data_IF_717449251561
#
_entry.id   IF_717449251561
#
_cell.length_a   1.000
_cell.length_b   1.000
_cell.length_c   1.000
_cell.angle_alpha   90.00
_cell.angle_beta   90.00
_cell.angle_gamma   90.00
#
_symmetry.space_group_name_H-M   'P 1'
#
loop_
_entity.id
_entity.type
_entity.pdbx_description
1 polymer ?
#
# COMPACT_ATOMS: atom_id res chain seq x y z
N UNK A 1 6.70 -0.69 -4.64
CA UNK A 1 5.35 -0.55 -4.91
C UNK A 1 5.13 -2.03 -3.82
N UNK A 2 4.40 -2.79 -2.93
CA UNK A 2 4.46 -4.27 -2.11
C UNK A 2 3.26 -4.43 -2.54
N UNK A 3 3.00 -6.17 -2.22
CA UNK A 3 1.98 -6.95 -1.87
C UNK A 3 2.07 -7.73 -1.12
N UNK A 4 1.06 -8.31 -0.56
CA UNK A 4 1.10 -9.84 0.31
C UNK A 4 -0.09 -10.40 -0.79
N UNK A 5 0.37 -11.62 -1.00
CA UNK A 5 -0.52 -12.86 -1.78
C UNK A 5 -0.88 -14.01 -1.10
N UNK A 6 -0.82 -14.28 0.01
CA UNK A 6 -1.55 -15.05 0.89
C UNK A 6 -2.67 -14.47 2.18
N UNK A 7 -2.53 -13.04 2.38
CA UNK A 7 -2.88 -12.33 3.78
C UNK A 7 -3.23 -11.41 2.98
N UNK A 8 -4.44 -10.71 3.83
CA UNK A 8 -4.73 -9.15 4.07
C UNK A 8 -3.74 -8.67 4.98
N UNK A 9 -3.94 -6.99 4.97
CA UNK A 9 -3.60 -6.25 5.36
C UNK A 9 -4.69 -4.79 5.83
N UNK A 10 -4.63 -4.34 7.06
CA UNK A 10 -5.68 -3.31 6.78
C UNK A 10 -4.73 -2.00 7.82
N UNK A 11 -4.67 -0.93 7.41
CA UNK A 11 -4.33 0.50 7.62
C UNK A 11 -5.73 1.26 8.57
N UNK A 12 -5.28 1.51 9.38
CA UNK A 12 -6.26 2.32 10.17
C UNK A 12 -5.34 3.88 10.85
N UNK A 13 -5.88 5.22 10.30
CA UNK A 13 -5.37 5.85 10.77
C UNK A 13 -6.27 6.16 12.02
N UNK A 14 -5.15 6.38 13.33
CA UNK A 14 -5.77 7.04 14.44
C UNK A 14 -6.08 8.42 14.71
N UNK A 15 -5.09 9.39 14.26
CA UNK A 15 -5.24 10.49 14.74
C UNK A 15 -5.01 11.90 13.31
N UNK A 16 -4.22 11.37 12.37
CA UNK A 16 -4.26 12.05 11.54
C UNK A 16 -4.51 11.58 10.20
N UNK A 17 -4.45 12.31 8.75
CA UNK A 17 -4.46 11.77 7.88
C UNK A 17 -3.69 11.20 6.97
N UNK A 18 -3.70 10.53 6.32
CA UNK A 18 -2.74 9.76 5.22
C UNK A 18 -3.14 9.84 4.12
N UNK A 19 -1.94 9.64 3.14
CA UNK A 19 -2.41 9.16 1.43
C UNK A 19 -1.95 7.75 1.28
N UNK A 20 -2.72 7.41 1.00
CA UNK A 20 -2.79 5.56 0.71
C UNK A 20 -2.30 5.77 -1.05
N UNK A 21 -1.29 4.52 -1.33
CA UNK A 21 -1.05 4.54 -2.81
C UNK A 21 -1.16 2.78 -2.76
N UNK A 22 -2.37 2.64 -3.91
CA UNK A 22 -2.69 1.23 -4.38
C UNK A 22 -2.85 0.62 -5.70
N UNK A 23 -3.07 -0.69 -6.02
CA UNK A 23 -2.87 -0.77 -7.31
C UNK A 23 -3.80 -1.86 -7.11
N UNK A 24 -4.68 -2.38 -8.22
CA UNK A 24 -5.47 -3.63 -8.50
C UNK A 24 -4.64 -5.00 -8.25
N UNK A 25 -5.11 -6.29 -7.46
CA UNK A 25 -4.15 -7.13 -7.74
C UNK A 25 -4.14 -7.36 -9.39
N UNK A 26 -2.69 -8.20 -9.30
CA UNK A 26 -2.35 -8.63 -10.60
C UNK A 26 -1.81 -10.18 -10.51
N UNK A 27 -2.25 -10.99 -10.43
CA UNK A 27 -2.38 -12.40 -10.40
C UNK A 27 -1.59 -13.11 -11.47
N UNK A 28 -0.70 -13.55 -11.01
CA UNK A 28 0.57 -14.50 -12.12
C UNK A 28 1.62 -13.23 -12.88
N UNK A 29 1.31 -11.85 -12.72
CA UNK A 29 2.46 -10.70 -13.29
C UNK A 29 3.10 -10.69 -11.90
N UNK A 30 4.50 -10.22 -12.52
CA UNK A 30 5.52 -9.67 -11.45
C UNK A 30 5.42 -8.22 -11.21
N UNK A 31 4.70 -7.73 -11.55
CA UNK A 31 4.47 -6.09 -11.25
C UNK A 31 3.25 -5.58 -11.12
N UNK A 32 2.43 -4.46 -10.74
CA UNK A 32 1.41 -3.85 -10.60
C UNK A 32 0.96 -3.41 -12.20
N UNK A 33 -0.58 -3.27 -12.63
CA UNK A 33 -0.56 -2.86 -13.82
C UNK A 33 -0.87 -1.06 -13.75
N UNK A 34 0.10 -0.34 -14.09
CA UNK A 34 0.51 0.98 -13.62
C UNK A 34 -0.81 1.91 -13.58
N UNK A 35 -1.64 1.53 -14.95
CA UNK A 35 -2.51 2.21 -14.95
C UNK A 35 -4.13 2.28 -13.15
N UNK A 36 -3.60 0.99 -13.14
CA UNK A 36 -4.52 0.59 -11.79
C UNK A 36 -4.34 1.66 -10.78
N UNK A 37 -2.56 2.24 -10.77
CA UNK A 37 -2.03 2.58 -9.45
C UNK A 37 -3.13 4.11 -9.19
N UNK A 38 -3.39 4.18 -8.37
CA UNK A 38 -3.97 5.81 -7.38
C UNK A 38 -4.14 5.85 -6.46
N UNK A 39 -3.96 6.88 -5.84
CA UNK A 39 -3.70 7.37 -4.44
C UNK A 39 -5.45 7.83 -3.86
N UNK A 40 -5.43 7.44 -2.71
CA UNK A 40 -6.12 8.43 -1.86
C UNK A 40 -6.47 9.01 -0.83
N UNK A 41 -7.14 9.80 -0.24
CA UNK A 41 -6.83 10.10 1.06
C UNK A 41 -7.45 9.48 2.12
N UNK A 42 -7.00 8.59 3.22
CA UNK A 42 -7.53 8.12 4.18
C UNK A 42 -7.26 9.10 5.72
N UNK A 43 -8.50 9.78 5.97
CA UNK A 43 -9.17 10.24 6.63
C UNK A 43 -8.80 10.06 8.20
N UNK A 44 -8.80 10.49 9.01
CA UNK A 44 -8.38 10.26 10.39
C UNK A 44 -9.44 9.58 11.36
N UNK A 45 -9.39 8.30 11.95
CA UNK A 45 -10.65 7.63 12.67
C UNK A 45 -11.22 6.79 11.33
N UNK A 46 -10.82 6.36 10.47
CA UNK A 46 -10.64 5.91 9.13
C UNK A 46 -9.89 4.50 8.85
N UNK A 47 -10.33 3.37 8.42
CA UNK A 47 -9.41 2.28 7.89
C UNK A 47 -9.61 2.21 6.31
N UNK A 48 -8.45 1.28 5.99
CA UNK A 48 -8.89 0.47 4.66
C UNK A 48 -8.26 -0.87 4.69
N UNK A 49 -8.99 -1.63 3.88
CA UNK A 49 -8.72 -3.16 4.27
C UNK A 49 -8.36 -3.86 2.52
N UNK A 50 -7.34 -4.04 2.50
CA UNK A 50 -6.11 -4.41 1.31
C UNK A 50 -6.75 -5.93 1.40
N UNK A 51 -7.41 -6.36 0.32
CA UNK A 51 -7.47 -7.41 0.14
C UNK A 51 -6.15 -8.43 -0.58
N UNK A 52 -6.18 -9.78 -0.35
CA UNK A 52 -4.98 -10.39 -0.90
C UNK A 52 -4.41 -9.81 -2.57
N UNK A 53 -3.52 -9.98 -2.38
CA UNK A 53 -2.74 -9.65 -3.98
C UNK A 53 -2.87 -8.04 -4.48
N UNK A 54 -3.60 -7.19 -3.37
CA UNK A 54 -3.79 -5.54 -3.98
C UNK A 54 -2.13 -4.92 -3.43
N UNK A 55 -1.79 -4.51 -4.35
CA UNK A 55 -0.38 -3.44 -4.44
C UNK A 55 -0.47 -2.35 -3.46
N UNK A 56 0.32 -2.14 -3.10
CA UNK A 56 0.40 -0.81 -2.00
C UNK A 56 1.92 -0.25 -1.37
N UNK A 57 1.58 0.75 -1.20
CA UNK A 57 3.05 1.26 -0.64
C UNK A 57 2.54 1.64 1.11
N UNK A 58 3.46 2.04 1.88
CA UNK A 58 3.23 2.67 3.29
C UNK A 58 2.67 4.10 2.88
N UNK A 59 1.76 4.16 3.88
CA UNK A 59 0.43 5.17 3.73
C UNK A 59 1.46 6.87 4.19
N UNK A 60 1.51 7.53 3.51
CA UNK A 60 2.37 8.75 3.80
C UNK A 60 1.50 9.64 4.76
N UNK A 61 2.22 10.39 5.28
CA UNK A 61 1.59 11.29 6.58
C UNK A 61 1.07 12.37 6.42
N UNK A 62 0.02 13.31 5.86
CA UNK A 62 -0.01 14.58 5.74
C UNK A 62 0.04 15.98 6.87
N UNK A 63 0.60 15.06 7.83
CA UNK A 63 1.20 16.12 9.17
C UNK A 63 2.76 15.71 9.35
N UNK A 64 3.22 16.03 10.44
CA UNK A 64 4.79 15.80 10.62
C UNK A 64 5.28 14.47 10.88
N UNK A 65 3.78 14.14 11.88
CA UNK A 65 3.69 12.73 12.31
C UNK A 65 2.39 12.23 12.48
N UNK A 66 2.03 10.51 12.08
CA UNK A 66 1.12 9.92 11.97
C UNK A 66 0.90 8.69 12.91
N UNK A 67 -0.50 8.10 13.75
CA UNK A 67 -0.24 6.91 14.08
C UNK A 67 -0.70 6.27 13.73
N UNK A 68 -0.36 5.18 12.96
CA UNK A 68 -1.60 4.07 12.31
C UNK A 68 -1.61 2.75 13.35
N UNK A 69 -3.08 2.03 13.62
CA UNK A 69 -2.93 0.90 13.98
C UNK A 69 -2.66 0.21 12.61
N UNK A 70 -1.56 -0.72 12.04
CA UNK A 70 -1.91 -1.75 11.24
C UNK A 70 -1.78 -2.91 11.97
N UNK A 71 -3.12 -3.83 10.89
CA UNK A 71 -3.16 -5.14 11.31
C UNK A 71 -3.09 -6.16 9.75
N UNK A 72 -2.29 -7.15 10.14
CA UNK A 72 -0.88 -8.10 9.31
C UNK A 72 -1.15 -9.49 10.30
N UNK A 73 -0.94 -10.49 9.59
CA UNK A 73 -0.73 -11.70 9.71
C UNK A 73 0.75 -11.71 10.53
N UNK A 74 0.62 -12.75 11.24
CA UNK A 74 2.26 -12.98 12.14
C UNK A 74 3.37 -13.72 10.97
N UNK A 75 4.42 -13.15 11.00
CA UNK A 75 5.41 -13.86 9.68
C UNK A 75 4.76 -13.19 8.18
N UNK A 76 4.14 -12.24 8.16
CA UNK A 76 3.75 -11.57 6.24
C UNK A 76 5.44 -11.18 6.23
N UNK A 77 5.54 -10.21 6.77
CA UNK A 77 6.74 -9.49 6.43
C UNK A 77 8.32 -11.03 5.95
N UNK A 78 8.39 -12.37 6.48
CA UNK A 78 9.37 -13.04 6.68
C UNK A 78 8.87 -14.04 5.07
N UNK A 79 7.18 -14.19 4.81
CA UNK A 79 6.85 -15.96 4.05
C UNK A 79 5.52 -14.57 3.42
N UNK A 80 5.41 -13.62 2.75
CA UNK A 80 4.56 -13.28 2.13
C UNK A 80 4.47 -11.25 1.64
N UNK A 81 5.53 -11.70 1.99
CA UNK A 81 5.66 -9.78 1.42
C UNK A 81 6.49 -9.89 -0.46
N UNK A 82 6.38 -9.30 -1.09
CA UNK A 82 6.74 -9.03 -2.60
C UNK A 82 6.70 -7.92 -2.84
N UNK A 83 8.16 -7.22 -2.53
CA UNK A 83 8.51 -5.53 -3.04
C UNK A 83 9.37 -5.72 -4.21
N UNK A 84 8.73 -4.82 -4.96
CA UNK A 84 9.31 -4.36 -6.62
C UNK A 84 8.99 -3.15 -7.02
N UNK A 85 10.50 -2.95 -7.52
CA UNK A 85 10.71 -1.41 -8.04
C UNK A 85 10.56 -1.41 -8.80
N UNK A 86 9.73 -0.12 -9.22
CA UNK A 86 8.96 -0.25 -10.60
C UNK A 86 9.97 0.82 -11.26
N UNK A 87 10.91 1.81 -10.76
CA UNK A 87 11.43 2.48 -11.82
C UNK A 87 12.60 1.51 -11.95
N UNK A 88 13.18 0.92 -11.48
CA UNK A 88 14.51 -0.25 -11.95
C UNK A 88 13.59 -1.26 -12.95
N UNK A 89 12.37 -2.08 -13.02
CA UNK A 89 11.92 -2.76 -13.89
C UNK A 89 11.41 -1.80 -14.37
N UNK A 90 10.93 -0.71 -14.69
CA UNK A 90 9.90 -0.17 -16.00
C UNK A 90 10.01 1.05 -16.06
N UNK A 91 11.26 2.01 -15.34
CA UNK A 91 11.22 3.21 -15.66
C UNK A 91 10.04 4.28 -15.30
N UNK A 92 9.07 3.18 -14.15
CA UNK A 92 8.28 4.29 -13.37
C UNK A 92 8.09 4.69 -12.44
N UNK A 93 7.65 5.89 -11.77
CA UNK A 93 7.67 6.70 -10.42
C UNK A 93 6.05 7.22 -10.54
N UNK A 94 5.78 6.96 -9.22
CA UNK A 94 4.36 7.50 -8.91
C UNK A 94 5.14 8.99 -7.96
N UNK A 95 3.86 10.30 -8.34
CA UNK A 95 4.12 11.35 -8.05
C UNK A 95 3.30 11.76 -7.18
N UNK A 96 2.87 12.44 -5.82
CA UNK A 96 1.58 13.19 -5.33
C UNK A 96 2.13 14.30 -5.12
N UNK A 97 0.99 15.23 -6.23
CA UNK A 97 0.91 16.70 -5.65
C UNK A 97 0.18 16.75 -4.41
N UNK A 98 0.59 17.43 -3.19
CA UNK A 98 -0.58 17.58 -1.74
C UNK A 98 -0.28 18.91 -1.23
#
# INVERSE_FOLDING_TARGET
LERHVKTEEIFFALDEDVVVLVGKATPNQEVPDVETVKAFKLEKGKGVFLSIGTWHWLPYPLAEKVRLLVVFQQGTVDYDLEIKDLNKLKGVTFSIEI
#
